data_IF_091672947047
#
_entry.id   IF_091672947047
#
_cell.length_a   1.000
_cell.length_b   1.000
_cell.length_c   1.000
_cell.angle_alpha   90.00
_cell.angle_beta   90.00
_cell.angle_gamma   90.00
#
_symmetry.space_group_name_H-M   'P 1'
#
loop_
_entity.id
_entity.type
_entity.pdbx_description
1 polymer ?
#
# COMPACT_ATOMS: atom_id res chain seq x y z
N UNK A 1 -12.36 -24.77 12.85
CA UNK A 1 -12.82 -23.55 13.36
C UNK A 1 -12.00 -22.79 14.33
N UNK A 2 -11.83 -23.20 15.16
CA UNK A 2 -11.12 -22.49 16.43
C UNK A 2 -9.35 -21.95 16.72
N UNK A 3 -8.65 -23.67 15.69
CA UNK A 3 -7.09 -23.32 15.88
C UNK A 3 -6.54 -22.38 14.83
N UNK A 4 -7.51 -22.16 13.34
CA UNK A 4 -6.60 -21.31 12.52
C UNK A 4 -7.32 -20.08 12.69
N UNK A 5 -8.24 -19.77 13.47
CA UNK A 5 -8.95 -18.20 13.66
C UNK A 5 -7.52 -17.69 15.13
N UNK A 6 -7.52 -18.50 15.93
CA UNK A 6 -6.45 -18.00 16.80
C UNK A 6 -4.77 -17.77 16.32
N UNK A 7 -4.47 -18.87 15.31
CA UNK A 7 -2.89 -18.66 14.16
C UNK A 7 -2.96 -17.19 13.57
N UNK A 8 -4.33 -17.11 12.97
CA UNK A 8 -4.42 -15.59 12.28
C UNK A 8 -4.33 -14.82 13.37
N UNK A 9 -4.95 -14.94 14.37
CA UNK A 9 -5.55 -13.65 15.64
C UNK A 9 -3.61 -13.58 16.26
N UNK A 10 -2.70 -14.69 16.23
CA UNK A 10 -1.27 -14.69 16.59
C UNK A 10 -0.59 -13.94 15.29
N UNK A 11 -0.76 -14.50 14.44
CA UNK A 11 0.06 -13.51 13.40
C UNK A 11 -0.12 -12.17 13.28
N UNK A 12 -1.64 -11.89 13.38
CA UNK A 12 -1.88 -10.40 13.27
C UNK A 12 -1.79 -9.29 14.68
N UNK A 13 -1.48 -10.13 15.46
CA UNK A 13 -0.68 -9.58 17.25
C UNK A 13 0.83 -9.68 16.86
N UNK A 14 1.40 -10.69 16.40
CA UNK A 14 2.24 -10.81 16.39
C UNK A 14 3.71 -9.44 14.94
N UNK A 15 2.70 -8.87 13.63
CA UNK A 15 3.00 -8.34 12.93
C UNK A 15 2.02 -6.90 13.34
N UNK A 16 1.55 -6.80 14.71
CA UNK A 16 1.32 -5.81 15.16
C UNK A 16 2.04 -4.88 16.12
N UNK A 17 2.87 -6.36 16.90
CA UNK A 17 4.27 -6.04 17.84
C UNK A 17 5.38 -5.50 17.16
N UNK A 18 5.60 -6.54 15.87
CA UNK A 18 6.56 -6.03 15.30
C UNK A 18 6.87 -5.04 14.63
N UNK A 19 5.58 -4.63 14.22
CA UNK A 19 5.55 -2.81 13.43
C UNK A 19 5.70 -2.26 14.56
N UNK A 20 5.06 -2.37 16.15
CA UNK A 20 5.37 -1.26 17.29
C UNK A 20 6.61 -0.86 17.72
N UNK A 21 7.37 -2.34 17.17
CA UNK A 21 8.86 -2.34 17.76
C UNK A 21 9.60 -1.80 16.66
N UNK A 22 9.44 -1.68 15.55
CA UNK A 22 10.58 -0.99 14.42
C UNK A 22 10.00 0.27 14.59
N UNK A 23 8.47 0.75 15.07
CA UNK A 23 8.53 2.23 15.12
C UNK A 23 9.27 2.83 16.46
N UNK A 24 10.56 2.31 17.14
CA UNK A 24 10.89 2.85 17.90
C UNK A 24 12.75 3.41 17.55
N UNK A 25 12.54 3.93 17.67
CA UNK A 25 13.82 5.40 17.19
C UNK A 25 13.89 5.36 15.64
N UNK A 26 14.28 6.51 15.44
CA UNK A 26 15.04 7.36 15.17
C UNK A 26 14.82 8.97 14.57
N UNK A 27 15.42 9.60 15.12
CA UNK A 27 15.90 11.11 14.83
C UNK A 27 14.64 12.03 15.16
N UNK A 28 15.00 12.83 15.94
CA UNK A 28 14.07 14.32 16.43
C UNK A 28 14.88 15.26 15.09
N UNK A 29 14.00 16.14 14.29
CA UNK A 29 13.94 17.36 13.71
C UNK A 29 13.30 16.75 12.25
N UNK A 30 12.11 17.55 12.40
CA UNK A 30 11.59 18.29 11.08
C UNK A 30 10.12 18.67 11.80
N UNK A 31 9.57 19.37 10.90
CA UNK A 31 8.39 20.68 11.05
C UNK A 31 6.90 20.08 11.36
N UNK A 32 6.97 18.52 12.49
CA UNK A 32 5.49 18.20 12.46
C UNK A 32 4.66 18.93 12.98
N UNK A 33 4.41 20.15 13.33
CA UNK A 33 3.65 20.96 14.45
C UNK A 33 2.51 21.20 13.31
N UNK A 34 2.46 21.42 12.31
CA UNK A 34 1.40 21.94 11.66
C UNK A 34 -0.16 21.14 11.54
N UNK A 35 -0.26 19.76 11.94
CA UNK A 35 -1.34 19.10 11.57
C UNK A 35 -1.68 18.88 13.21
N UNK A 36 -0.82 19.15 13.73
CA UNK A 36 -1.53 19.14 15.62
C UNK A 36 -2.62 20.24 15.53
N UNK A 37 -1.51 21.43 15.23
CA UNK A 37 -1.81 22.82 15.63
C UNK A 37 -2.91 22.71 14.36
N UNK A 38 -3.39 22.82 13.50
CA UNK A 38 -4.52 22.59 12.37
C UNK A 38 -5.96 22.03 13.25
N UNK A 39 -5.49 20.88 14.24
CA UNK A 39 -6.34 19.96 15.05
C UNK A 39 -6.76 20.54 16.35
N UNK A 40 -6.19 21.53 16.53
CA UNK A 40 -6.29 22.67 17.92
C UNK A 40 -6.64 23.54 17.36
N UNK A 41 -6.22 24.31 16.72
CA UNK A 41 -6.65 25.59 16.27
C UNK A 41 -7.94 25.57 15.95
N UNK A 42 -8.80 24.75 15.36
CA UNK A 42 -10.23 24.31 14.86
C UNK A 42 -10.95 23.86 15.59
N UNK A 43 -11.59 25.00 16.17
CA UNK A 43 -12.63 24.89 17.39
C UNK A 43 -14.12 24.43 17.33
N UNK A 44 -14.28 23.82 16.06
CA UNK A 44 -15.63 23.41 15.35
C UNK A 44 -15.65 22.11 14.57
N UNK A 45 -14.85 21.24 15.31
CA UNK A 45 -14.77 20.28 14.16
C UNK A 45 -15.55 18.78 15.26
N UNK A 46 -16.46 18.38 14.58
CA UNK A 46 -17.21 17.21 15.16
C UNK A 46 -16.23 16.28 15.79
N UNK A 47 -16.87 15.32 16.67
CA UNK A 47 -15.85 14.06 17.37
C UNK A 47 -15.46 13.11 16.25
N UNK A 48 -15.95 12.94 15.88
CA UNK A 48 -15.61 12.10 14.49
C UNK A 48 -14.09 12.67 13.82
N UNK A 49 -14.44 14.05 13.37
CA UNK A 49 -12.98 14.67 12.67
C UNK A 49 -12.15 14.94 13.43
N UNK A 50 -12.19 15.13 14.51
CA UNK A 50 -11.31 14.82 15.56
C UNK A 50 -10.05 13.70 15.83
N UNK A 51 -11.21 12.71 16.26
CA UNK A 51 -10.82 11.47 16.21
C UNK A 51 -9.81 10.81 14.91
N UNK A 52 -10.79 11.16 13.85
CA UNK A 52 -9.66 10.85 12.23
C UNK A 52 -8.39 11.76 12.28
N UNK A 53 -8.13 12.97 12.96
CA UNK A 53 -7.39 13.70 12.23
C UNK A 53 -6.26 13.66 13.94
N UNK A 54 -7.05 12.91 14.96
CA UNK A 54 -6.14 12.64 15.85
C UNK A 54 -4.98 11.27 15.57
N UNK A 55 -5.99 10.57 14.87
CA UNK A 55 -5.37 8.54 14.28
C UNK A 55 -4.43 8.76 13.64
N UNK A 56 -4.65 9.70 12.34
CA UNK A 56 -4.17 10.21 11.66
C UNK A 56 -2.87 10.74 11.57
N UNK A 57 -2.88 12.20 12.65
CA UNK A 57 -1.52 12.71 13.12
C UNK A 57 -0.96 11.58 13.79
N UNK A 58 -1.14 10.85 14.68
CA UNK A 58 -0.11 9.58 15.26
C UNK A 58 0.12 8.77 14.24
N UNK A 59 -0.71 8.72 13.16
CA UNK A 59 -0.33 7.56 12.57
C UNK A 59 1.19 7.99 11.83
N UNK A 60 0.94 9.49 11.08
CA UNK A 60 1.58 10.40 10.57
C UNK A 60 2.97 10.20 11.29
N UNK A 61 2.49 10.34 12.72
CA UNK A 61 4.44 10.86 13.25
C UNK A 61 4.81 9.45 13.64
N UNK A 62 4.66 8.36 13.39
CA UNK A 62 5.01 6.82 13.37
C UNK A 62 5.61 6.51 11.84
N UNK A 63 4.51 6.53 11.08
CA UNK A 63 5.30 6.15 9.42
C UNK A 63 5.27 7.45 8.70
N UNK A 64 5.12 7.95 8.75
CA UNK A 64 5.98 9.42 7.96
C UNK A 64 5.10 9.03 6.81
N UNK A 65 3.82 9.14 6.97
CA UNK A 65 3.15 8.90 6.00
C UNK A 65 3.31 9.96 4.54
N UNK A 66 3.32 11.01 5.03
CA UNK A 66 3.24 12.75 4.42
C UNK A 66 4.43 12.43 3.58
N UNK A 67 5.49 12.36 4.32
CA UNK A 67 6.72 12.00 3.16
C UNK A 67 6.81 10.91 1.92
N UNK A 68 6.37 9.80 2.33
CA UNK A 68 6.18 8.98 1.31
C UNK A 68 5.13 9.06 -0.21
N UNK A 69 4.08 9.82 0.78
CA UNK A 69 3.07 10.66 -0.62
C UNK A 69 3.91 11.57 -0.78
N UNK A 70 4.52 12.41 -0.82
CA UNK A 70 5.35 13.57 -1.49
C UNK A 70 6.21 13.13 -2.25
N UNK A 71 6.97 11.72 -2.02
CA UNK A 71 7.85 10.80 -2.40
C UNK A 71 7.26 10.55 -3.84
N UNK A 72 6.31 9.55 -3.28
CA UNK A 72 5.73 8.94 -4.77
C UNK A 72 4.79 9.89 -5.23
N UNK A 73 4.27 11.31 -5.21
CA UNK A 73 3.99 12.57 -5.88
C UNK A 73 4.88 12.91 -6.62
N UNK A 74 5.89 12.91 -6.30
CA UNK A 74 7.20 13.52 -6.81
C UNK A 74 7.97 12.71 -7.85
N UNK A 75 7.68 11.24 -7.72
CA UNK A 75 7.98 9.99 -8.68
C UNK A 75 6.93 9.86 -9.75
N UNK A 76 5.60 10.46 -9.11
CA UNK A 76 4.57 10.31 -10.58
C UNK A 76 4.67 11.37 -11.39
N UNK A 77 4.59 12.71 -10.94
CA UNK A 77 5.23 13.50 -11.73
C UNK A 77 6.22 13.64 -12.64
N UNK A 78 7.67 13.47 -12.09
CA UNK A 78 8.76 13.48 -12.78
C UNK A 78 9.28 12.78 -13.28
N UNK A 79 8.51 11.06 -13.31
CA UNK A 79 9.14 9.69 -13.97
C UNK A 79 8.47 10.06 -15.56
N UNK A 80 9.49 10.86 -16.44
CA UNK A 80 9.33 10.37 -17.47
C UNK A 80 9.47 9.00 -18.18
N UNK A 81 8.91 8.17 -17.50
CA UNK A 81 8.49 6.37 -18.14
C UNK A 81 8.51 6.56 -19.82
N UNK A 82 9.34 6.88 -20.32
CA UNK A 82 9.54 6.63 -21.86
C UNK A 82 10.37 4.86 -21.70
N UNK A 83 9.36 4.10 -22.41
CA UNK A 83 9.50 2.68 -22.40
C UNK A 83 10.76 2.52 -23.74
N UNK A 84 12.02 2.41 -23.17
CA UNK A 84 13.29 1.78 -23.98
C UNK A 84 12.13 1.41 -25.49
N UNK A 85 12.72 1.99 -26.74
CA UNK A 85 12.22 1.95 -27.93
C UNK A 85 12.69 0.29 -27.97
N UNK A 86 11.91 -0.87 -28.63
CA UNK A 86 11.73 -1.83 -28.87
C UNK A 86 12.68 -1.70 -30.40
N UNK A 87 13.75 -3.06 -30.49
CA UNK A 87 14.65 -2.94 -31.37
C UNK A 87 14.38 -3.23 -33.04
N UNK A 88 12.59 -3.19 -33.36
CA UNK A 88 11.96 -3.13 -34.35
C UNK A 88 11.37 -1.64 -34.48
N UNK A 89 11.19 -1.19 -33.42
CA UNK A 89 10.75 0.35 -33.44
C UNK A 89 12.16 1.23 -34.30
N UNK A 90 13.45 0.66 -33.89
CA UNK A 90 15.09 1.80 -34.10
C UNK A 90 14.67 1.34 -35.51
N UNK A 91 14.78 0.23 -36.04
CA UNK A 91 14.48 -0.34 -37.68
C UNK A 91 13.19 0.20 -38.33
N UNK A 92 12.30 1.10 -37.54
CA UNK A 92 10.76 1.49 -38.16
C UNK A 92 10.17 -0.12 -39.07
N UNK A 93 10.16 -1.28 -38.61
CA UNK A 93 9.10 -2.07 -39.15
C UNK A 93 7.68 -1.99 -38.54
N UNK A 94 7.17 -2.50 -39.28
CA UNK A 94 5.70 -2.11 -39.30
C UNK A 94 5.07 -2.72 -38.73
N UNK A 95 5.42 -3.72 -38.35
CA UNK A 95 4.95 -5.05 -36.74
C UNK A 95 4.72 -4.77 -35.40
N UNK A 96 5.09 -3.44 -35.07
CA UNK A 96 5.47 -2.96 -33.74
C UNK A 96 4.25 -3.27 -32.87
N UNK A 97 3.15 -3.42 -33.05
CA UNK A 97 2.07 -3.36 -32.36
C UNK A 97 1.57 -5.04 -31.16
N UNK A 98 2.49 -5.52 -31.79
CA UNK A 98 1.77 -7.13 -31.54
C UNK A 98 3.12 -7.29 -30.04
N UNK A 99 3.70 -6.62 -29.50
CA UNK A 99 4.96 -6.43 -28.22
C UNK A 99 3.77 -5.82 -27.28
N UNK A 100 3.29 -4.73 -27.44
CA UNK A 100 2.83 -3.60 -26.46
C UNK A 100 1.79 -4.49 -25.62
N UNK A 101 0.73 -5.66 -26.20
CA UNK A 101 -0.15 -6.50 -25.17
C UNK A 101 0.94 -7.39 -25.00
N UNK A 102 1.88 -8.00 -25.25
CA UNK A 102 2.73 -8.95 -24.70
C UNK A 102 3.82 -8.23 -23.26
N UNK A 103 3.61 -6.89 -23.09
CA UNK A 103 4.24 -6.59 -21.86
C UNK A 103 3.36 -6.43 -20.50
N UNK A 104 1.85 -6.64 -20.56
CA UNK A 104 1.59 -6.46 -19.86
C UNK A 104 0.95 -8.05 -19.33
N UNK A 105 1.39 -8.94 -19.75
CA UNK A 105 1.09 -10.59 -19.29
C UNK A 105 1.38 -10.21 -18.17
N UNK A 106 2.68 -10.13 -17.50
CA UNK A 106 3.16 -10.48 -16.18
C UNK A 106 2.22 -9.33 -15.22
N UNK A 107 1.62 -8.39 -15.73
CA UNK A 107 0.41 -7.35 -15.03
C UNK A 107 -1.10 -8.40 -14.95
N UNK A 108 -1.32 -9.28 -15.96
CA UNK A 108 -2.49 -10.21 -16.16
C UNK A 108 -2.82 -10.88 -14.97
N UNK A 109 -0.97 -11.64 -14.66
CA UNK A 109 -0.97 -12.87 -13.98
C UNK A 109 -0.70 -11.94 -12.80
N UNK A 110 -0.13 -10.88 -12.39
CA UNK A 110 -0.68 -10.62 -11.30
C UNK A 110 -2.11 -10.24 -10.78
N UNK A 111 -2.56 -9.69 -11.57
CA UNK A 111 -4.12 -9.58 -11.05
C UNK A 111 -5.08 -10.75 -10.80
N UNK A 112 -4.75 -12.01 -11.74
CA UNK A 112 -5.45 -13.02 -11.32
C UNK A 112 -4.78 -13.49 -10.19
N UNK A 113 -3.59 -13.69 -9.78
CA UNK A 113 -3.31 -14.24 -8.41
C UNK A 113 -3.54 -13.66 -7.22
N UNK A 114 -4.01 -12.02 -7.57
CA UNK A 114 -4.20 -11.36 -6.11
C UNK A 114 -6.25 -12.01 -5.97
N UNK A 115 -6.95 -11.92 -7.02
CA UNK A 115 -8.12 -12.75 -7.57
C UNK A 115 -8.04 -14.18 -7.07
N UNK A 116 -7.37 -15.15 -7.20
CA UNK A 116 -7.30 -16.24 -6.44
C UNK A 116 -6.78 -16.01 -5.45
N UNK A 117 -5.82 -15.51 -4.55
CA UNK A 117 -5.77 -15.42 -3.19
C UNK A 117 -7.00 -14.97 -2.65
N UNK A 118 -7.69 -13.99 -2.63
CA UNK A 118 -9.05 -13.60 -2.49
C UNK A 118 -9.72 -14.50 -2.28
N UNK A 119 -10.46 -15.14 -3.54
CA UNK A 119 -11.52 -16.22 -3.88
C UNK A 119 -11.12 -17.29 -3.22
N UNK A 120 -9.48 -17.83 -3.25
CA UNK A 120 -9.40 -19.23 -2.33
C UNK A 120 -9.21 -19.03 -1.16
N UNK A 121 -8.75 -17.74 -0.33
CA UNK A 121 -9.12 -17.16 1.28
C UNK A 121 -10.45 -17.73 1.61
N UNK A 122 -11.60 -17.26 0.66
CA UNK A 122 -13.14 -17.60 1.09
C UNK A 122 -13.56 -18.53 1.22
N UNK A 123 -12.98 -19.71 -0.16
CA UNK A 123 -13.29 -20.70 -0.25
C UNK A 123 -12.97 -21.93 0.77
N UNK A 124 -11.49 -21.10 1.04
CA UNK A 124 -10.74 -22.31 2.11
C UNK A 124 -11.66 -22.12 3.53
N UNK A 125 -12.24 -20.82 3.86
CA UNK A 125 -13.29 -20.70 4.89
C UNK A 125 -14.77 -21.85 4.90
N UNK A 126 -14.75 -22.18 3.66
CA UNK A 126 -16.15 -22.72 3.59
C UNK A 126 -16.05 -24.37 2.98
N UNK A 127 -14.55 -24.63 2.81
CA UNK A 127 -14.29 -26.09 2.37
C UNK A 127 -13.64 -26.48 3.22
N UNK A 128 -14.44 -28.03 3.73
CA UNK A 128 -14.23 -28.99 4.46
C UNK A 128 -13.68 -30.00 3.73
N UNK A 129 -11.92 -30.13 3.41
CA UNK A 129 -11.23 -31.25 2.47
C UNK A 129 -11.76 -32.85 3.32
N UNK A 130 -12.78 -33.40 2.25
CA UNK A 130 -13.61 -34.28 2.64
C UNK A 130 -12.62 -35.36 1.94
N UNK A 131 -12.28 -36.44 3.15
CA UNK A 131 -11.18 -37.46 3.37
C UNK A 131 -12.72 -38.38 3.23
#
# INVERSE_FOLDING_TARGET
>A
MTTMFWVLWFFIVFLVLLVAFTLRKENEEMPRRDILRAVESTGKMGVAERSFLWVFSWLDTRFRLQDYWNMSKGAYYNMHRQMPLTHAEKYKLRIIWYWYPLYCLGGISFLSFIILVITGTVLGIYYVPGG
#
